data_IF_576737746295
#
_entry.id   IF_576737746295
#
_cell.length_a   1.000
_cell.length_b   1.000
_cell.length_c   1.000
_cell.angle_alpha   90.00
_cell.angle_beta   90.00
_cell.angle_gamma   90.00
#
_symmetry.space_group_name_H-M   'P 1'
#
loop_
_entity.id
_entity.type
_entity.pdbx_description
1 polymer ?
#
# COMPACT_ATOMS: atom_id res chain seq x y z
N UNK A 1 -36.25 13.90 43.94
CA UNK A 1 -35.12 14.08 43.56
C UNK A 1 -34.55 12.99 42.21
N UNK A 2 -34.28 12.79 41.11
CA UNK A 2 -34.10 11.87 40.50
C UNK A 2 -32.61 12.00 39.86
N UNK A 3 -31.58 11.01 40.46
CA UNK A 3 -30.01 10.77 39.90
C UNK A 3 -30.05 10.85 38.77
N UNK A 4 -29.19 11.60 38.01
CA UNK A 4 -28.89 12.43 36.49
C UNK A 4 -28.07 10.69 36.44
N UNK A 5 -28.68 9.70 35.41
CA UNK A 5 -28.48 8.26 35.14
C UNK A 5 -27.46 8.47 33.91
N UNK A 6 -26.18 8.78 34.55
CA UNK A 6 -24.80 9.14 33.79
C UNK A 6 -24.33 8.14 32.36
N UNK A 7 -25.15 6.96 32.53
CA UNK A 7 -24.55 5.64 32.19
C UNK A 7 -25.30 5.20 30.59
N UNK A 8 -26.66 5.66 30.89
CA UNK A 8 -27.72 5.44 29.70
C UNK A 8 -26.78 6.88 28.63
N UNK A 9 -26.90 7.67 29.15
CA UNK A 9 -26.11 9.38 28.26
C UNK A 9 -25.18 8.55 27.95
N UNK A 10 -23.79 7.84 28.15
CA UNK A 10 -23.01 7.64 27.77
C UNK A 10 -22.97 6.87 26.41
N UNK A 11 -24.00 5.78 26.49
CA UNK A 11 -24.44 4.38 26.02
C UNK A 11 -24.58 5.08 24.75
N UNK A 12 -25.89 6.55 24.96
CA UNK A 12 -26.53 7.16 23.86
C UNK A 12 -25.21 7.54 22.83
N UNK A 13 -24.80 8.63 24.00
CA UNK A 13 -23.67 9.44 22.87
C UNK A 13 -22.61 8.49 22.03
N UNK A 14 -21.95 7.57 22.52
CA UNK A 14 -20.71 6.94 21.73
C UNK A 14 -21.89 6.01 21.16
N UNK A 15 -23.49 5.69 21.23
CA UNK A 15 -23.80 4.99 19.92
C UNK A 15 -24.05 6.19 18.76
N UNK A 16 -24.28 7.24 19.13
CA UNK A 16 -24.81 8.35 18.29
C UNK A 16 -23.34 8.67 17.77
N UNK A 17 -22.31 8.41 18.26
CA UNK A 17 -20.85 9.08 17.14
C UNK A 17 -20.76 8.08 16.20
N UNK A 18 -20.91 6.45 16.81
CA UNK A 18 -20.74 5.18 15.90
C UNK A 18 -21.67 5.45 14.49
N UNK A 19 -23.02 5.72 14.98
CA UNK A 19 -23.98 5.90 13.70
C UNK A 19 -23.67 7.40 13.40
N UNK A 20 -23.00 8.81 14.11
CA UNK A 20 -22.55 9.50 13.12
C UNK A 20 -21.28 9.17 12.21
N UNK A 21 -20.76 8.17 12.41
CA UNK A 21 -19.34 7.97 11.84
C UNK A 21 -19.89 7.15 10.64
N UNK A 22 -21.00 6.57 10.89
CA UNK A 22 -21.94 5.42 9.55
C UNK A 22 -22.02 6.38 8.73
N UNK A 23 -22.48 7.11 9.21
CA UNK A 23 -23.54 8.20 8.06
C UNK A 23 -22.46 8.89 7.24
N UNK A 24 -22.40 8.26 6.04
CA UNK A 24 -21.66 8.80 4.55
C UNK A 24 -21.85 10.09 4.80
N UNK A 25 -20.82 11.16 3.89
CA UNK A 25 -21.30 12.77 4.16
C UNK A 25 -22.43 13.03 3.30
N UNK A 26 -23.31 14.17 3.80
CA UNK A 26 -24.39 14.18 3.17
C UNK A 26 -24.16 15.28 2.00
N UNK A 27 -24.19 14.62 0.59
CA UNK A 27 -24.41 15.81 -0.37
C UNK A 27 -24.29 13.86 -1.13
N UNK A 28 -25.35 13.62 -1.15
CA UNK A 28 -25.23 12.59 -2.29
C UNK A 28 -26.96 12.17 -2.74
N UNK A 29 -27.59 12.45 -3.68
CA UNK A 29 -28.82 12.29 -4.00
C UNK A 29 -29.64 10.40 -3.62
N UNK A 30 -30.44 10.53 -2.81
CA UNK A 30 -30.86 8.94 -3.06
C UNK A 30 -30.89 8.15 -4.41
N UNK A 31 -31.12 9.10 -5.62
CA UNK A 31 -30.91 8.87 -6.68
C UNK A 31 -29.65 8.25 -6.95
N UNK A 32 -28.12 8.84 -6.85
CA UNK A 32 -26.71 8.62 -6.83
C UNK A 32 -26.67 7.35 -5.93
N UNK A 33 -27.03 7.35 -5.04
CA UNK A 33 -26.86 6.30 -3.83
C UNK A 33 -27.59 4.77 -4.21
N UNK A 34 -28.74 4.93 -5.20
CA UNK A 34 -28.90 3.78 -5.55
C UNK A 34 -28.55 3.42 -6.91
N UNK A 35 -27.99 4.50 -7.73
CA UNK A 35 -27.61 4.31 -9.02
C UNK A 35 -26.11 3.88 -8.69
N UNK A 36 -25.15 3.89 -7.69
CA UNK A 36 -24.21 3.88 -7.30
C UNK A 36 -24.30 2.20 -7.00
N UNK A 37 -25.08 1.67 -6.25
CA UNK A 37 -25.68 0.52 -5.64
C UNK A 37 -26.22 -0.41 -6.84
N UNK A 38 -26.72 0.50 -7.83
CA UNK A 38 -27.17 -1.25 -8.79
C UNK A 38 -26.39 -1.09 -10.24
N UNK A 39 -25.20 0.50 -10.27
CA UNK A 39 -24.04 0.01 -10.88
C UNK A 39 -23.32 -0.49 -10.65
N UNK A 40 -22.51 -0.51 -9.18
CA UNK A 40 -21.83 -1.69 -8.89
C UNK A 40 -21.70 -2.96 -9.08
N UNK A 41 -22.71 -3.54 -9.13
CA UNK A 41 -23.45 -5.35 -9.86
C UNK A 41 -22.80 -5.60 -11.45
N UNK A 42 -21.85 -4.42 -11.95
CA UNK A 42 -21.75 -4.71 -13.24
C UNK A 42 -20.00 -3.91 -13.60
N UNK A 43 -19.33 -3.79 -12.42
CA UNK A 43 -17.52 -3.58 -12.20
C UNK A 43 -17.10 -4.28 -13.44
N UNK A 44 -17.25 -5.87 -13.25
CA UNK A 44 -16.32 -6.94 -14.36
C UNK A 44 -16.66 -6.69 -15.69
N UNK A 45 -17.99 -6.22 -15.76
CA UNK A 45 -18.32 -5.64 -17.14
C UNK A 45 -18.26 -4.58 -17.74
N UNK A 46 -17.57 -3.36 -17.02
CA UNK A 46 -16.94 -2.41 -17.33
C UNK A 46 -15.65 -2.10 -17.24
N UNK A 47 -15.08 -3.41 -16.94
CA UNK A 47 -13.62 -3.59 -16.95
C UNK A 47 -12.88 -2.63 -18.56
N UNK A 48 -13.44 -2.38 -19.30
CA UNK A 48 -13.03 -1.91 -20.68
C UNK A 48 -12.58 -0.38 -20.99
N UNK A 49 -13.88 0.18 -19.96
CA UNK A 49 -13.88 1.28 -19.49
C UNK A 49 -12.60 2.18 -19.03
N UNK A 50 -12.60 3.96 -19.41
CA UNK A 50 -11.49 4.31 -18.72
C UNK A 50 -11.91 4.39 -17.24
N UNK A 51 -10.75 4.44 -16.49
CA UNK A 51 -10.64 4.36 -14.77
C UNK A 51 -10.97 5.61 -14.53
N UNK A 52 -10.96 6.95 -15.22
CA UNK A 52 -11.85 8.48 -15.27
C UNK A 52 -12.97 8.27 -15.60
N UNK A 53 -13.54 7.51 -16.02
CA UNK A 53 -15.22 7.33 -16.57
C UNK A 53 -15.94 6.52 -15.04
N UNK A 54 -15.06 5.49 -14.59
CA UNK A 54 -14.99 4.86 -13.49
C UNK A 54 -15.46 5.89 -12.23
N UNK A 55 -14.33 6.41 -11.85
CA UNK A 55 -13.81 7.57 -11.18
C UNK A 55 -15.42 8.57 -10.95
N UNK A 56 -15.80 9.20 -12.18
CA UNK A 56 -16.66 9.95 -12.65
C UNK A 56 -18.51 9.36 -12.21
N UNK A 57 -18.10 7.52 -12.23
CA UNK A 57 -19.52 6.61 -11.21
C UNK A 57 -19.34 6.52 -10.15
N UNK A 58 -18.15 7.07 -9.66
CA UNK A 58 -18.32 7.12 -8.20
C UNK A 58 -17.37 5.80 -7.75
N UNK A 59 -17.10 5.12 -9.04
CA UNK A 59 -16.56 4.03 -8.13
C UNK A 59 -14.94 3.84 -7.61
N UNK A 60 -14.50 3.29 -6.38
CA UNK A 60 -13.53 3.91 -5.81
C UNK A 60 -12.55 1.99 -5.31
N UNK A 61 -11.28 2.43 -5.54
CA UNK A 61 -10.55 0.93 -5.64
C UNK A 61 -10.99 -0.22 -4.85
N UNK A 62 -11.53 -0.07 -3.46
CA UNK A 62 -12.15 -0.75 -2.55
C UNK A 62 -13.18 -1.71 -3.66
N UNK A 63 -14.04 -1.24 -4.07
CA UNK A 63 -15.09 -2.03 -5.13
C UNK A 63 -14.10 -3.18 -6.02
N UNK A 64 -13.09 -2.44 -6.10
CA UNK A 64 -12.77 -3.77 -7.09
C UNK A 64 -11.98 -5.19 -6.17
N UNK A 65 -11.77 -4.64 -4.86
CA UNK A 65 -11.61 -5.99 -3.94
C UNK A 65 -12.66 -6.70 -3.38
N UNK A 66 -13.85 -5.50 -3.67
CA UNK A 66 -15.42 -6.65 -3.03
C UNK A 66 -15.88 -7.40 -4.90
N UNK A 67 -15.47 -7.07 -5.75
CA UNK A 67 -15.99 -7.78 -6.73
C UNK A 67 -14.54 -8.94 -6.89
N UNK A 68 -14.12 -9.32 -5.87
CA UNK A 68 -12.61 -10.54 -6.20
C UNK A 68 -12.07 -10.20 -7.33
N UNK A 69 -11.51 -8.82 -8.28
CA UNK A 69 -11.15 -8.65 -9.50
C UNK A 69 -9.79 -9.06 -9.31
N UNK A 70 -9.33 -10.29 -9.81
CA UNK A 70 -7.41 -10.28 -9.57
C UNK A 70 -6.93 -9.28 -10.01
N UNK A 71 -5.73 -9.07 -10.00
CA UNK A 71 -4.57 -7.46 -10.38
C UNK A 71 -4.46 -7.86 -11.60
N UNK A 72 -4.10 -9.31 -11.68
CA UNK A 72 -4.01 -9.45 -13.60
C UNK A 72 -4.96 -9.46 -14.94
N UNK A 73 -6.09 -9.40 -14.12
CA UNK A 73 -7.20 -8.81 -15.09
C UNK A 73 -7.26 -7.54 -15.25
N UNK A 74 -6.96 -6.38 -14.70
CA UNK A 74 -7.46 -5.49 -14.77
C UNK A 74 -5.98 -5.14 -16.10
N UNK A 75 -7.08 -4.43 -17.24
CA UNK A 75 -5.97 -3.71 -18.65
C UNK A 75 -5.84 -2.36 -18.25
N UNK A 76 -5.63 -2.02 -17.41
CA UNK A 76 -5.40 -0.54 -16.58
C UNK A 76 -3.88 -0.38 -17.11
N UNK A 77 -3.28 0.89 -17.14
CA UNK A 77 -1.69 1.29 -16.87
C UNK A 77 -1.16 1.38 -15.47
N UNK A 78 -0.73 1.14 -14.84
CA UNK A 78 -0.02 1.00 -13.16
C UNK A 78 0.14 2.89 -13.41
N UNK A 79 0.27 3.85 -14.53
CA UNK A 79 0.17 5.35 -13.78
C UNK A 79 -1.46 5.53 -13.66
N UNK A 80 -2.52 4.77 -14.65
CA UNK A 80 -4.30 5.54 -14.54
C UNK A 80 -4.04 4.67 -13.00
N UNK A 81 -4.06 3.94 -13.32
CA UNK A 81 -4.37 2.67 -11.47
C UNK A 81 -3.67 3.87 -10.14
N UNK A 82 -2.46 4.31 -10.17
CA UNK A 82 -2.05 5.34 -9.39
C UNK A 82 -3.00 6.88 -9.36
N UNK A 83 -3.28 7.48 -10.28
CA UNK A 83 -4.21 8.40 -10.75
C UNK A 83 -5.83 7.25 -10.19
N UNK A 84 -6.34 7.04 -10.42
CA UNK A 84 -7.45 6.71 -9.76
C UNK A 84 -7.39 6.48 -8.53
N UNK A 85 -6.52 6.02 -7.75
CA UNK A 85 -6.19 5.79 -6.38
C UNK A 85 -5.91 4.71 -5.83
N UNK A 86 -5.46 3.62 -6.69
CA UNK A 86 -4.51 2.31 -6.20
C UNK A 86 -3.55 2.51 -5.17
N UNK A 87 -3.79 1.86 -3.91
CA UNK A 87 -2.47 1.76 -3.15
C UNK A 87 -1.92 0.34 -3.12
N UNK A 88 -0.83 0.04 -2.61
CA UNK A 88 0.30 -0.81 -2.94
C UNK A 88 -1.00 -1.77 -1.71
N UNK A 89 -1.39 -1.72 -0.70
CA UNK A 89 -2.31 -2.64 0.07
C UNK A 89 -3.40 -2.96 -1.05
N UNK A 90 -4.27 -2.36 -1.54
CA UNK A 90 -5.15 -2.45 -2.50
C UNK A 90 -4.68 -3.37 -3.67
N UNK A 91 -3.28 -3.74 -4.22
CA UNK A 91 -3.17 -4.41 -4.91
C UNK A 91 -2.46 -5.89 -4.56
N UNK A 92 -2.53 -5.88 -3.06
CA UNK A 92 -2.09 -6.65 -2.16
C UNK A 92 -3.32 -7.72 -2.27
N UNK A 93 -4.67 -7.06 -1.64
CA UNK A 93 -6.02 -7.94 -1.70
C UNK A 93 -6.10 -8.37 -2.64
N UNK A 94 -5.99 -7.61 -3.71
CA UNK A 94 -6.34 -7.88 -5.46
C UNK A 94 -5.23 -9.05 -5.49
N UNK A 95 -4.35 -9.83 -5.24
CA UNK A 95 -3.72 -10.83 -5.40
C UNK A 95 -2.47 -10.30 -6.13
N UNK A 96 -1.69 -9.69 -6.13
CA UNK A 96 -0.81 -8.82 -6.73
C UNK A 96 0.65 -9.95 -6.11
N UNK A 97 0.90 -10.21 -7.39
CA UNK A 97 2.38 -11.60 -7.41
C UNK A 97 3.62 -10.48 -7.93
N UNK A 98 5.17 -11.21 -6.99
CA UNK A 98 6.11 -10.91 -7.54
C UNK A 98 6.32 -10.82 -9.07
N UNK A 99 5.55 -11.75 -9.68
CA UNK A 99 6.21 -11.29 -10.97
C UNK A 99 5.33 -10.35 -11.67
N UNK A 100 4.83 -9.15 -11.29
CA UNK A 100 4.00 -7.94 -11.43
C UNK A 100 5.02 -7.10 -11.51
N UNK A 101 5.78 -6.90 -10.52
CA UNK A 101 6.88 -5.78 -10.25
C UNK A 101 7.73 -5.44 -11.69
N UNK A 102 7.71 -6.60 -12.63
CA UNK A 102 8.40 -6.31 -13.72
C UNK A 102 7.51 -5.28 -14.11
N UNK A 103 6.39 -4.35 -14.36
CA UNK A 103 5.13 -4.17 -15.08
C UNK A 103 5.74 -2.35 -13.76
N UNK A 104 6.86 -2.13 -12.56
CA UNK A 104 6.78 -1.10 -12.29
C UNK A 104 7.99 -0.54 -12.85
N UNK A 105 7.84 1.21 -12.85
CA UNK A 105 8.95 1.41 -13.75
C UNK A 105 9.20 2.05 -11.90
N UNK A 106 10.71 2.94 -11.63
CA UNK A 106 11.23 2.91 -10.52
C UNK A 106 10.42 4.28 -10.22
N UNK A 107 9.56 4.73 -10.75
CA UNK A 107 8.88 6.44 -10.31
C UNK A 107 7.81 5.42 -9.71
N UNK A 108 6.90 4.32 -9.68
CA UNK A 108 6.16 3.65 -9.35
C UNK A 108 6.45 3.09 -7.57
N UNK A 109 7.25 2.59 -7.40
CA UNK A 109 7.55 2.62 -6.47
C UNK A 109 7.31 3.83 -5.38
N UNK A 110 8.16 4.84 -5.44
CA UNK A 110 8.12 5.55 -4.77
C UNK A 110 6.49 6.57 -4.72
N UNK A 111 6.29 6.67 -5.99
CA UNK A 111 4.54 7.04 -5.72
C UNK A 111 3.32 5.99 -4.87
N UNK A 112 3.90 4.77 -4.86
CA UNK A 112 2.91 3.92 -4.37
C UNK A 112 4.00 3.20 -2.64
N UNK A 113 4.67 4.00 -2.57
CA UNK A 113 5.56 3.86 -1.39
C UNK A 113 5.37 2.67 -1.09
N UNK A 114 6.33 1.60 -2.01
CA UNK A 114 6.69 0.69 -1.92
C UNK A 114 8.08 0.33 -0.84
N UNK A 115 8.07 -0.07 -0.18
CA UNK A 115 9.35 -1.03 0.97
C UNK A 115 9.63 -1.99 0.49
N UNK A 116 10.76 -2.66 1.35
CA UNK A 116 11.16 -4.03 1.00
C UNK A 116 9.90 -4.50 2.11
N UNK A 117 9.57 -4.11 3.20
CA UNK A 117 8.84 -4.72 4.00
C UNK A 117 7.39 -5.18 2.92
N UNK A 118 6.83 -4.38 2.38
CA UNK A 118 5.64 -4.17 1.67
C UNK A 118 6.09 -5.13 0.52
N UNK A 119 7.45 -5.56 0.12
CA UNK A 119 7.37 -6.24 -1.15
C UNK A 119 7.80 -8.12 -0.06
N UNK A 120 7.84 -8.32 0.31
CA UNK A 120 7.83 -9.47 1.37
C UNK A 120 6.77 -9.75 1.80
N UNK A 121 6.27 -9.14 1.68
CA UNK A 121 4.13 -9.48 1.83
C UNK A 121 4.23 -10.13 0.60
N UNK A 122 4.85 -9.94 -0.74
CA UNK A 122 4.24 -10.71 -2.03
C UNK A 122 4.85 -11.85 -2.25
N UNK A 123 5.53 -12.37 -0.59
CA UNK A 123 6.72 -13.69 -0.74
C UNK A 123 7.50 -13.81 -1.97
N UNK A 124 7.90 -12.53 -2.48
CA UNK A 124 9.17 -12.33 -3.31
C UNK A 124 10.45 -13.20 -2.94
N UNK A 125 10.73 -13.78 -4.02
CA UNK A 125 11.96 -14.76 -3.58
C UNK A 125 13.14 -13.89 -4.11
N UNK A 126 14.26 -14.50 -3.98
CA UNK A 126 16.10 -14.00 -4.32
C UNK A 126 15.29 -14.25 -6.11
N UNK A 127 15.35 -15.30 -6.98
CA UNK A 127 15.43 -15.03 -8.14
C UNK A 127 14.45 -14.24 -8.96
N UNK A 128 13.07 -13.75 -7.91
CA UNK A 128 12.49 -12.34 -8.77
C UNK A 128 13.18 -11.55 -8.45
N UNK A 129 13.89 -10.56 -6.91
CA UNK A 129 14.92 -9.60 -6.96
C UNK A 129 15.35 -9.89 -7.81
N UNK A 130 16.51 -10.44 -8.09
CA UNK A 130 17.10 -10.55 -9.66
C UNK A 130 16.94 -10.59 -10.42
N UNK A 131 15.65 -11.09 -10.64
CA UNK A 131 14.61 -10.66 -12.09
C UNK A 131 14.32 -8.97 -12.22
N UNK A 132 14.45 -8.08 -11.32
CA UNK A 132 14.36 -6.79 -11.12
C UNK A 132 15.45 -6.10 -11.67
N UNK A 133 16.34 -6.89 -11.57
CA UNK A 133 18.12 -5.62 -11.70
C UNK A 133 18.23 -4.70 -10.76
N UNK A 134 17.81 -4.48 -9.43
CA UNK A 134 17.72 -3.35 -8.69
C UNK A 134 19.23 -3.12 -8.76
N UNK A 135 19.60 -1.30 -9.06
CA UNK A 135 21.08 -1.34 -8.42
C UNK A 135 20.86 -1.30 -6.72
N UNK A 136 22.63 -1.11 -6.26
CA UNK A 136 22.45 -1.48 -4.16
C UNK A 136 21.96 -0.19 -3.91
N UNK A 137 21.80 0.98 -4.68
CA UNK A 137 21.45 1.87 -4.55
C UNK A 137 20.14 2.24 -4.13
N UNK A 138 18.96 1.54 -5.18
CA UNK A 138 17.79 1.61 -5.18
C UNK A 138 17.51 0.42 -4.07
N UNK A 139 18.37 -0.57 -4.21
CA UNK A 139 17.68 -1.58 -2.93
C UNK A 139 17.46 -0.68 -1.20
N UNK A 140 18.72 -0.11 -1.21
CA UNK A 140 19.03 0.97 -0.25
C UNK A 140 17.98 1.93 0.05
N UNK A 141 17.57 2.64 -0.83
CA UNK A 141 16.38 3.57 -0.53
C UNK A 141 15.18 3.12 -0.78
N UNK A 142 14.76 1.38 -1.15
CA UNK A 142 13.36 0.62 -1.09
C UNK A 142 13.80 0.16 0.87
N UNK A 143 14.65 0.53 1.47
CA UNK A 143 14.90 0.08 2.76
C UNK A 143 15.24 -1.40 2.67
N UNK A 144 15.62 -2.08 1.88
CA UNK A 144 16.32 -3.33 2.11
C UNK A 144 17.63 -3.32 3.16
N UNK A 145 17.79 -4.03 3.86
CA UNK A 145 18.57 -4.68 4.78
C UNK A 145 19.35 -5.97 4.33
N UNK A 146 20.98 -5.90 4.24
CA UNK A 146 21.39 -7.58 4.21
C UNK A 146 20.63 -8.16 4.92
N UNK A 147 20.57 -8.24 6.50
CA UNK A 147 19.65 -9.27 7.19
C UNK A 147 18.67 -9.41 6.03
N UNK A 148 18.09 -8.83 5.20
CA UNK A 148 16.18 -9.29 4.70
C UNK A 148 16.59 -9.55 3.68
N UNK A 149 17.53 -9.49 2.74
CA UNK A 149 18.29 -9.91 1.72
C UNK A 149 18.70 -11.29 1.99
N UNK A 150 19.70 -11.74 3.10
CA UNK A 150 20.08 -13.07 3.31
C UNK A 150 18.42 -14.14 4.02
N UNK A 151 17.50 -13.26 4.58
CA UNK A 151 16.59 -13.76 4.45
C UNK A 151 15.49 -14.79 3.64
N UNK A 152 15.74 -13.94 2.27
CA UNK A 152 15.17 -14.66 1.26
C UNK A 152 16.02 -15.68 0.71
N UNK A 153 16.84 -15.28 0.56
CA UNK A 153 18.24 -16.55 0.47
C UNK A 153 19.37 -15.77 -0.61
N UNK A 154 19.80 -14.45 -0.55
CA UNK A 154 20.20 -13.85 -0.97
C UNK A 154 21.81 -14.03 -0.39
N UNK A 155 22.69 -14.41 -2.03
CA UNK A 155 24.52 -14.15 -1.26
C UNK A 155 25.13 -13.25 -2.16
N UNK A 156 25.90 -12.57 -1.77
CA UNK A 156 26.95 -11.62 -2.44
C UNK A 156 27.17 -11.81 -4.17
N UNK A 157 27.36 -13.14 -4.29
CA UNK A 157 27.43 -13.38 -5.43
C UNK A 157 25.89 -13.20 -6.45
N UNK A 158 25.34 -13.92 -5.60
CA UNK A 158 23.54 -13.81 -6.85
C UNK A 158 23.10 -12.28 -7.21
N UNK A 159 23.15 -11.24 -5.80
CA UNK A 159 22.44 -9.79 -6.59
C UNK A 159 24.01 -9.26 -6.88
N UNK A 160 25.16 -9.61 -7.78
CA UNK A 160 26.14 -8.99 -8.36
C UNK A 160 26.31 -7.20 -7.58
N UNK A 161 26.43 -7.81 -6.18
CA UNK A 161 26.85 -6.40 -5.57
C UNK A 161 28.37 -6.37 -4.96
N UNK A 162 28.88 -5.03 -5.73
CA UNK A 162 30.75 -5.35 -5.68
C UNK A 162 30.39 -5.04 -3.65
N UNK A 163 31.77 -5.50 -3.57
CA UNK A 163 32.37 -5.43 -1.70
C UNK A 163 32.21 -4.09 -1.40
N UNK A 164 32.46 -2.99 -2.42
CA UNK A 164 32.28 -1.38 -1.82
C UNK A 164 30.54 -1.53 -1.54
N UNK A 165 29.82 -1.42 -2.31
CA UNK A 165 28.69 -1.39 -2.52
C UNK A 165 28.13 -1.94 -1.07
N UNK A 166 28.50 -3.14 -1.22
CA UNK A 166 27.97 -3.96 0.33
C UNK A 166 28.11 -2.80 1.68
N UNK A 167 29.95 -2.59 1.62
CA UNK A 167 30.48 -1.63 2.80
C UNK A 167 29.61 0.23 2.93
N UNK A 168 29.27 0.74 2.00
CA UNK A 168 28.35 1.50 1.84
C UNK A 168 27.47 1.79 1.75
N UNK A 169 26.31 0.78 1.11
CA UNK A 169 24.68 0.64 1.89
C UNK A 169 24.67 -0.20 2.75
N UNK A 170 25.08 -1.27 2.83
CA UNK A 170 24.29 -2.77 3.77
C UNK A 170 25.49 -2.81 5.23
N UNK A 171 26.39 -2.26 5.65
CA UNK A 171 27.31 -2.20 6.38
C UNK A 171 26.80 -1.22 7.09
N UNK A 172 26.26 -1.36 8.55
CA UNK A 172 26.07 0.02 9.55
C UNK A 172 27.12 0.47 9.48
N UNK A 173 26.88 2.04 9.30
CA UNK A 173 27.01 3.12 10.06
C UNK A 173 26.92 2.54 11.30
N UNK A 174 28.02 2.02 12.20
CA UNK A 174 27.88 1.77 13.84
C UNK A 174 28.68 3.35 14.29
N UNK A 175 28.24 4.39 13.61
CA UNK A 175 28.02 5.67 14.06
C UNK A 175 27.03 6.22 13.70
N UNK A 176 26.07 5.72 13.80
CA UNK A 176 24.51 6.73 14.32
C UNK A 176 24.80 6.85 15.85
N UNK A 177 25.65 8.18 16.00
CA UNK A 177 26.16 8.79 17.02
C UNK A 177 24.87 8.61 17.96
N UNK A 178 25.58 7.70 19.04
CA UNK A 178 24.65 7.88 20.32
C UNK A 178 25.72 9.40 20.95
N UNK A 179 25.35 10.45 20.29
CA UNK A 179 25.26 11.47 21.74
C UNK A 179 24.86 11.14 22.24
N UNK A 180 25.33 10.82 23.41
CA UNK A 180 25.34 10.72 24.78
C UNK A 180 25.13 12.00 24.98
N UNK A 181 23.87 13.12 25.32
CA UNK A 181 23.77 14.19 26.09
C UNK A 181 24.69 14.26 26.93
N UNK A 182 25.62 14.93 27.35
CA UNK A 182 26.76 14.99 28.39
C UNK A 182 25.56 16.24 29.55
N UNK A 183 24.99 15.25 30.27
CA UNK A 183 24.20 16.03 31.36
C UNK A 183 25.28 17.22 31.55
N UNK A 184 24.93 18.83 31.54
CA UNK A 184 25.46 19.79 32.01
C UNK A 184 25.10 20.15 33.48
N UNK A 185 26.11 19.48 34.14
CA UNK A 185 25.69 19.80 36.16
C UNK A 185 25.79 21.27 35.91
N UNK A 186 24.72 22.10 35.87
CA UNK A 186 25.33 23.88 36.87
C UNK A 186 25.39 23.38 38.13
#
# INVERSE_FOLDING_TARGET
MSLPDLGTHQTLALNAIIDARRQTPPELSVWERTRHFFARKQLPQLLGTSLTTLKQQGFIPEDFIEFEIPWDKIPYSIDDCAAFGFTFDHMLAMNFQPHHFKQFEWRHYRQMRVDADAMLKTCLSVHDLIALKFTPQQLHQLKWSWAKLKGIGATPENINMSASDQQLYFKQTTQQVQRSIGAFKF
#
